data_IF_227334810770
#
_entry.id   IF_227334810770
#
_cell.length_a   1.000
_cell.length_b   1.000
_cell.length_c   1.000
_cell.angle_alpha   90.00
_cell.angle_beta   90.00
_cell.angle_gamma   90.00
#
_symmetry.space_group_name_H-M   'P 1'
#
loop_
_entity.id
_entity.type
_entity.pdbx_description
1 polymer ?
#
# COMPACT_ATOMS: atom_id res chain seq x y z
N UNK A 1 -1.09 17.13 1.96
CA UNK A 1 -1.18 14.99 2.06
C UNK A 1 -2.23 15.09 1.19
N UNK A 2 -1.91 13.38 0.81
CA UNK A 2 -2.53 13.22 -1.02
C UNK A 2 -3.61 11.90 -0.75
N UNK A 3 -4.16 11.52 -1.28
CA UNK A 3 -5.59 10.33 -1.43
C UNK A 3 -4.93 9.08 -2.07
N UNK A 4 -4.50 8.01 -1.65
CA UNK A 4 -4.25 7.44 -2.31
C UNK A 4 -4.88 5.94 -2.63
N UNK A 5 -6.26 6.23 -2.14
CA UNK A 5 -7.24 4.87 -2.15
C UNK A 5 -8.22 5.11 -1.36
N UNK A 6 -9.26 4.19 -1.65
CA UNK A 6 -10.04 4.25 -0.31
C UNK A 6 -10.64 2.76 -0.08
N UNK A 7 -11.39 2.25 1.14
CA UNK A 7 -11.68 1.26 1.66
C UNK A 7 -13.31 1.58 2.72
N UNK A 8 -14.36 0.53 1.79
CA UNK A 8 -15.32 0.09 2.18
C UNK A 8 -16.15 -0.96 3.16
N UNK A 9 -15.74 -0.52 4.15
CA UNK A 9 -16.01 -2.26 5.08
C UNK A 9 -17.26 -3.00 4.68
N UNK A 10 -18.64 -1.93 4.81
CA UNK A 10 -19.72 -2.10 4.40
C UNK A 10 -19.99 -3.11 2.69
N UNK A 11 -19.52 -2.96 2.41
CA UNK A 11 -19.54 -3.50 0.70
C UNK A 11 -18.28 -3.96 0.59
N UNK A 12 -17.55 -3.78 1.13
CA UNK A 12 -16.16 -4.57 1.28
C UNK A 12 -15.57 -4.75 -0.05
N UNK A 13 -15.76 -3.15 -0.62
CA UNK A 13 -15.10 -2.62 -1.67
C UNK A 13 -13.71 -1.83 -1.14
N UNK A 14 -12.57 -2.09 -2.19
CA UNK A 14 -10.96 -1.54 -1.99
C UNK A 14 -10.70 -1.21 -3.51
N UNK A 15 -10.37 -0.04 -3.28
CA UNK A 15 -9.16 0.26 -4.39
C UNK A 15 -8.03 0.76 -3.86
N UNK A 16 -6.93 0.54 -4.52
CA UNK A 16 -5.71 1.24 -3.97
C UNK A 16 -4.88 1.72 -5.20
N UNK A 17 -4.05 2.98 -5.08
CA UNK A 17 -3.42 3.57 -6.03
C UNK A 17 -2.11 2.72 -5.86
N UNK A 18 -1.66 1.84 -6.38
CA UNK A 18 -0.53 0.83 -5.97
C UNK A 18 1.11 2.25 -6.33
N UNK A 19 1.18 2.35 -7.22
CA UNK A 19 2.29 3.31 -7.63
C UNK A 19 2.42 4.31 -6.62
N UNK A 20 1.46 5.12 -6.41
CA UNK A 20 1.29 6.15 -5.05
C UNK A 20 1.82 5.18 -3.88
N UNK A 21 0.94 4.41 -3.21
CA UNK A 21 1.60 3.88 -2.29
C UNK A 21 2.88 3.16 -2.02
N UNK A 22 3.36 2.57 -3.08
CA UNK A 22 4.73 2.35 -2.84
C UNK A 22 5.78 3.46 -2.93
N UNK A 23 5.83 4.33 -3.69
CA UNK A 23 5.98 5.86 -3.31
C UNK A 23 6.10 6.72 -1.61
N UNK A 24 5.04 6.10 -1.09
CA UNK A 24 5.19 6.83 0.27
C UNK A 24 5.94 5.30 1.15
N UNK A 25 5.83 4.06 0.53
CA UNK A 25 6.48 3.17 2.13
C UNK A 25 7.73 3.32 1.40
N UNK A 26 8.28 3.60 0.20
CA UNK A 26 10.05 3.78 -0.07
C UNK A 26 10.60 4.95 0.79
N UNK A 27 9.31 6.47 1.08
CA UNK A 27 9.68 7.52 1.38
C UNK A 27 9.83 7.41 3.14
N UNK A 28 9.43 6.14 3.57
CA UNK A 28 9.38 5.78 5.12
C UNK A 28 7.52 5.56 5.76
N UNK A 29 6.76 5.96 5.00
CA UNK A 29 6.01 6.12 5.29
C UNK A 29 5.06 4.96 6.13
N UNK A 30 4.77 5.20 7.68
CA UNK A 30 4.36 3.75 8.22
C UNK A 30 3.17 3.87 7.86
N UNK A 31 2.42 2.48 7.53
CA UNK A 31 1.10 2.35 7.82
C UNK A 31 0.65 2.62 8.91
N UNK A 32 -1.05 2.74 9.39
CA UNK A 32 -1.42 2.14 10.73
C UNK A 32 -1.60 0.70 10.39
N UNK A 33 -2.40 0.06 11.80
CA UNK A 33 -2.74 -0.93 11.82
C UNK A 33 -3.56 -1.63 10.73
N UNK A 34 -4.72 -0.91 10.24
CA UNK A 34 -6.03 -1.25 9.31
C UNK A 34 -5.64 -1.41 7.98
N UNK A 35 -4.52 -0.29 7.59
CA UNK A 35 -3.79 0.03 6.32
C UNK A 35 -3.00 -1.32 6.55
N UNK A 36 -1.95 -1.43 6.85
CA UNK A 36 -1.20 -2.18 7.12
C UNK A 36 -1.87 -3.80 6.48
N UNK A 37 -2.62 -4.03 6.98
CA UNK A 37 -3.63 -5.26 7.15
C UNK A 37 -4.51 -5.55 5.47
N UNK A 38 -4.78 -4.39 5.42
CA UNK A 38 -5.12 -4.10 3.54
C UNK A 38 -4.02 -4.25 2.72
N UNK A 39 -2.93 -3.56 2.89
CA UNK A 39 -1.75 -3.80 2.27
C UNK A 39 -1.14 -5.33 2.24
N UNK A 40 -1.31 -5.93 3.63
CA UNK A 40 -0.57 -7.21 3.63
C UNK A 40 -1.66 -8.05 2.72
N UNK A 41 -2.93 -8.08 2.32
CA UNK A 41 -3.98 -8.71 2.01
C UNK A 41 -4.05 -8.75 0.31
N UNK A 42 -3.68 -7.76 -0.14
CA UNK A 42 -3.05 -6.88 -1.23
C UNK A 42 -1.71 -7.15 -1.88
N UNK A 43 -1.29 -7.56 -1.07
CA UNK A 43 -0.15 -8.15 -1.60
C UNK A 43 1.14 -7.53 -2.12
N UNK A 44 0.88 -5.92 -1.00
CA UNK A 44 1.83 -4.69 -1.89
C UNK A 44 2.68 -4.87 -0.93
N UNK A 45 3.33 -5.34 0.03
CA UNK A 45 4.51 -5.62 0.76
C UNK A 45 5.80 -6.62 -0.06
N UNK A 46 4.97 -7.59 -0.82
CA UNK A 46 6.19 -8.44 -2.10
C UNK A 46 6.31 -7.46 -3.02
N UNK A 47 5.78 -6.85 -3.86
CA UNK A 47 5.47 -5.73 -4.51
C UNK A 47 6.87 -4.78 -4.17
N UNK A 48 6.61 -3.82 -2.95
CA UNK A 48 7.98 -3.04 -1.94
C UNK A 48 8.98 -3.88 -2.61
N UNK A 49 9.15 -4.92 -1.65
CA UNK A 49 10.21 -5.42 -1.55
C UNK A 49 10.94 -5.87 -3.07
N UNK A 50 10.17 -6.75 -3.90
CA UNK A 50 10.94 -6.60 -5.42
C UNK A 50 11.25 -5.59 -5.87
N UNK A 51 10.59 -4.70 -5.84
CA UNK A 51 10.90 -3.49 -6.59
C UNK A 51 12.50 -2.94 -5.90
N UNK A 52 12.98 -3.24 -4.70
CA UNK A 52 13.96 -3.02 -3.79
C UNK A 52 15.28 -3.45 -4.01
N UNK A 53 14.37 -4.80 -4.61
CA UNK A 53 15.91 -5.66 -5.31
C UNK A 53 16.29 -5.38 -6.73
N UNK A 54 15.22 -4.63 -6.99
CA UNK A 54 15.81 -4.56 -8.74
C UNK A 54 16.36 -2.94 -8.75
N UNK A 55 16.40 -2.49 -7.73
CA UNK A 55 17.62 -0.63 -7.93
C UNK A 55 18.76 -0.85 -6.54
N UNK A 56 19.09 -1.93 -6.18
CA UNK A 56 20.25 -2.90 -5.64
C UNK A 56 21.31 -3.24 -7.04
#
# INVERSE_FOLDING_TARGET
MQKVGFYDPIKSQTYLNVPLILQFLEKGAQPTETVYDILKRAEIFKEFRLNQTKFN
#
